data_IF_128393520509
#
_entry.id   IF_128393520509
#
_cell.length_a   1.000
_cell.length_b   1.000
_cell.length_c   1.000
_cell.angle_alpha   90.00
_cell.angle_beta   90.00
_cell.angle_gamma   90.00
#
_symmetry.space_group_name_H-M   'P 1'
#
loop_
_entity.id
_entity.type
_entity.pdbx_description
1 polymer ?
#
# COMPACT_ATOMS: atom_id res chain seq x y z
N UNK A 1 0.91 10.12 27.44
CA UNK A 1 0.15 10.24 26.38
C UNK A 1 -0.27 9.06 25.51
N UNK A 2 -1.65 8.68 24.84
CA UNK A 2 -1.65 7.66 23.92
C UNK A 2 -2.45 8.55 22.89
N UNK A 3 -1.85 7.98 21.92
CA UNK A 3 -2.33 7.75 20.03
C UNK A 3 -3.08 7.48 19.86
N UNK A 4 -4.03 7.73 19.21
CA UNK A 4 -5.32 7.29 18.96
C UNK A 4 -5.61 6.77 17.59
N UNK A 5 -5.00 7.41 16.95
CA UNK A 5 -4.59 6.94 15.31
C UNK A 5 -3.85 6.57 14.76
N UNK A 6 -3.25 5.53 13.79
CA UNK A 6 -2.13 5.77 12.63
C UNK A 6 -2.28 5.73 11.75
N UNK A 7 -1.83 6.63 10.54
CA UNK A 7 -2.30 7.05 9.22
C UNK A 7 -1.28 6.31 8.46
N UNK A 8 -1.19 5.66 7.57
CA UNK A 8 0.14 5.48 6.82
C UNK A 8 -0.77 6.20 5.30
N UNK A 9 -1.77 6.22 5.11
CA UNK A 9 -2.28 6.68 3.93
C UNK A 9 -3.18 7.87 4.17
N UNK A 10 -2.72 8.96 3.04
CA UNK A 10 -3.76 10.34 3.30
C UNK A 10 -4.02 10.69 1.77
N UNK A 11 -5.24 11.88 2.10
CA UNK A 11 -5.64 11.89 0.48
C UNK A 11 -5.70 13.48 0.75
N UNK A 12 -4.93 14.44 0.12
CA UNK A 12 -4.24 14.55 -0.99
C UNK A 12 -3.03 13.65 -0.36
N UNK A 13 -2.22 12.87 -1.69
CA UNK A 13 -0.32 12.58 -0.82
C UNK A 13 0.20 12.83 -2.16
N UNK A 14 1.42 13.71 -1.79
CA UNK A 14 1.89 13.55 -0.22
C UNK A 14 0.60 14.89 0.66
N UNK A 15 1.02 14.31 1.66
CA UNK A 15 0.39 15.61 2.93
C UNK A 15 1.24 16.89 3.09
N UNK A 16 -0.16 18.13 2.17
CA UNK A 16 0.66 19.37 2.40
C UNK A 16 1.36 19.84 3.76
N UNK A 17 2.41 20.31 3.60
CA UNK A 17 2.91 20.96 4.61
C UNK A 17 1.96 21.63 5.93
N UNK A 18 1.19 22.27 5.45
CA UNK A 18 0.42 23.40 5.97
C UNK A 18 -1.00 22.57 6.44
N UNK A 19 -1.41 21.18 6.38
CA UNK A 19 -2.44 20.47 6.98
C UNK A 19 -2.70 19.96 7.76
N UNK A 20 -3.65 20.56 8.64
CA UNK A 20 -4.25 20.68 9.80
C UNK A 20 -3.77 19.12 10.46
N UNK A 21 -4.20 18.42 9.98
CA UNK A 21 -3.58 16.92 10.50
C UNK A 21 -1.96 16.90 11.50
N UNK A 22 -1.27 17.10 10.95
CA UNK A 22 0.27 18.08 11.56
C UNK A 22 0.25 18.29 13.15
N UNK A 23 -0.96 19.15 13.29
CA UNK A 23 -0.82 20.26 14.28
C UNK A 23 -1.49 18.91 15.49
N UNK A 24 -1.99 17.95 14.87
CA UNK A 24 -2.84 16.71 16.06
C UNK A 24 -2.26 16.00 16.54
N UNK A 25 -1.89 16.28 17.79
CA UNK A 25 -0.84 15.27 18.73
C UNK A 25 -1.39 13.55 18.79
N UNK A 26 -2.31 13.47 18.88
CA UNK A 26 -2.66 11.84 18.98
C UNK A 26 -2.35 11.22 17.90
N UNK A 27 -1.94 11.71 16.87
CA UNK A 27 -2.07 10.91 15.31
C UNK A 27 -0.47 11.15 14.79
N UNK A 28 -0.07 9.17 14.66
CA UNK A 28 1.08 9.14 14.73
C UNK A 28 0.87 8.83 12.64
N UNK A 29 1.97 9.22 12.08
CA UNK A 29 1.65 9.25 10.60
C UNK A 29 3.17 8.81 9.82
N UNK A 30 2.54 7.83 8.82
CA UNK A 30 4.26 7.07 8.19
C UNK A 30 3.73 7.65 6.77
N UNK A 31 4.68 7.74 5.93
CA UNK A 31 4.48 7.56 4.46
C UNK A 31 4.24 7.15 3.85
N UNK A 32 3.51 6.28 3.60
CA UNK A 32 2.78 5.10 2.47
C UNK A 32 3.57 4.17 2.71
N UNK A 33 4.34 3.78 3.60
CA UNK A 33 5.18 1.95 3.59
C UNK A 33 5.33 1.10 4.35
N UNK A 34 3.82 0.83 4.77
CA UNK A 34 3.42 -0.26 5.23
C UNK A 34 3.45 -1.32 4.11
N UNK A 35 3.12 -1.24 2.72
CA UNK A 35 3.15 -2.45 2.07
C UNK A 35 4.92 -2.86 1.11
N UNK A 36 6.25 -1.58 1.93
CA UNK A 36 7.44 -1.83 1.12
C UNK A 36 7.62 -3.09 1.15
N UNK A 37 9.03 -3.14 0.68
CA UNK A 37 9.62 -4.46 1.06
C UNK A 37 10.59 -4.58 1.39
N UNK A 38 10.54 -3.97 2.86
CA UNK A 38 11.34 -3.62 4.25
C UNK A 38 11.19 -4.89 4.82
N UNK A 39 10.02 -5.75 4.56
CA UNK A 39 9.67 -7.14 5.34
C UNK A 39 9.93 -8.10 4.12
N UNK A 40 11.00 -9.24 4.40
CA UNK A 40 11.45 -10.28 3.95
C UNK A 40 9.90 -10.95 3.49
N UNK A 41 8.99 -11.02 4.56
CA UNK A 41 7.20 -11.74 3.92
C UNK A 41 6.96 -11.16 2.85
N UNK A 42 6.61 -9.46 2.73
CA UNK A 42 6.20 -8.91 2.01
C UNK A 42 6.58 -9.29 0.82
N UNK A 43 8.32 -9.02 0.96
CA UNK A 43 8.86 -9.41 -0.38
C UNK A 43 8.57 -10.55 -0.80
N UNK A 44 8.61 -11.85 -0.57
CA UNK A 44 8.87 -12.72 -1.13
C UNK A 44 7.26 -13.25 -1.52
N UNK A 45 6.12 -12.97 -0.84
CA UNK A 45 4.78 -12.97 -1.27
C UNK A 45 4.87 -12.35 -2.38
N UNK A 46 4.91 -10.97 -2.67
CA UNK A 46 4.74 -10.22 -3.97
C UNK A 46 5.87 -10.70 -4.81
N UNK A 47 6.95 -11.70 -5.23
CA UNK A 47 8.01 -12.43 -5.58
C UNK A 47 6.59 -13.63 -6.23
N UNK A 48 6.16 -14.07 -5.17
CA UNK A 48 5.38 -15.28 -5.43
C UNK A 48 4.33 -15.24 -6.47
N UNK A 49 3.40 -14.05 -6.15
CA UNK A 49 2.25 -13.49 -7.13
C UNK A 49 2.87 -13.29 -8.30
N UNK A 50 3.90 -12.79 -8.42
CA UNK A 50 4.50 -12.11 -9.65
C UNK A 50 4.72 -13.71 -10.32
N UNK A 51 5.98 -14.43 -9.95
CA UNK A 51 5.67 -15.67 -10.72
C UNK A 51 4.80 -16.14 -11.35
N UNK A 52 3.61 -16.30 -10.06
CA UNK A 52 2.21 -16.92 -10.65
C UNK A 52 1.57 -16.29 -11.61
N UNK A 53 1.35 -15.01 -11.70
CA UNK A 53 0.46 -14.33 -12.48
C UNK A 53 1.61 -14.28 -13.90
N UNK A 54 3.07 -14.43 -14.29
CA UNK A 54 3.63 -14.89 -15.38
C UNK A 54 3.17 -16.36 -15.61
N UNK A 55 3.51 -17.03 -14.83
CA UNK A 55 2.76 -18.83 -15.42
C UNK A 55 1.69 -18.75 -16.22
N UNK A 56 0.33 -17.82 -15.12
CA UNK A 56 -1.06 -17.72 -15.83
C UNK A 56 -0.83 -17.23 -17.08
N UNK A 57 -0.06 -16.15 -17.53
CA UNK A 57 0.00 -14.81 -18.62
C UNK A 57 0.27 -16.00 -19.92
N UNK A 58 1.24 -16.71 -19.40
CA UNK A 58 2.02 -17.65 -20.46
C UNK A 58 1.36 -18.92 -21.04
N UNK A 59 0.30 -19.27 -19.97
CA UNK A 59 -0.59 -20.08 -20.07
C UNK A 59 -2.17 -19.74 -20.77
N UNK A 60 -2.11 -18.55 -20.83
CA UNK A 60 -3.50 -17.99 -20.92
C UNK A 60 -4.59 -18.28 -20.15
N UNK A 61 -4.40 -18.26 -18.52
CA UNK A 61 -5.30 -17.96 -17.40
C UNK A 61 -5.93 -16.67 -17.41
N UNK A 62 -6.87 -16.58 -16.29
CA UNK A 62 -6.71 -15.24 -15.53
C UNK A 62 -5.76 -14.84 -14.65
N UNK A 63 -5.45 -13.47 -14.72
CA UNK A 63 -4.21 -13.17 -13.53
C UNK A 63 -5.03 -13.06 -12.38
N UNK A 64 -4.07 -13.95 -11.26
CA UNK A 64 -4.37 -13.14 -9.99
C UNK A 64 -4.26 -11.38 -9.89
N UNK A 65 -5.22 -10.92 -8.88
CA UNK A 65 -5.40 -9.30 -8.32
C UNK A 65 -4.97 -8.26 -9.22
N UNK A 66 -5.79 -8.89 -10.26
CA UNK A 66 -6.18 -8.02 -11.72
C UNK A 66 -6.72 -6.36 -11.04
N UNK A 67 -6.05 -5.48 -11.47
CA UNK A 67 -6.50 -4.23 -11.30
C UNK A 67 -7.68 -4.46 -12.69
N UNK A 68 -8.99 -3.19 -11.44
CA UNK A 68 -10.27 -3.02 -12.31
C UNK A 68 -10.07 -1.70 -12.56
N UNK A 69 -10.04 -1.56 -14.02
CA UNK A 69 -9.79 0.35 -14.27
C UNK A 69 -10.53 1.03 -14.02
N UNK A 70 -12.08 0.57 -13.89
CA UNK A 70 -13.16 1.49 -13.30
C UNK A 70 -13.41 1.86 -12.19
N UNK A 71 -13.27 1.14 -10.82
CA UNK A 71 -12.80 1.38 -9.57
C UNK A 71 -11.62 1.80 -9.59
N UNK A 72 -10.47 1.46 -10.12
CA UNK A 72 -8.94 2.49 -9.58
C UNK A 72 -8.56 1.18 -8.81
N UNK A 73 -8.52 0.02 -8.97
CA UNK A 73 -7.82 -0.92 -7.79
C UNK A 73 -8.16 -1.89 -8.53
#
# INVERSE_FOLDING_TARGET
MLFRSGLDVTDPEPLPPDHRVWEVKDIVITPHVSGGFHLPYTHDRIVQICVENLRRFLAGEELLHRVNREAGY
#
